data_IF_578267663560
#
_entry.id   IF_578267663560
#
_cell.length_a   1.000
_cell.length_b   1.000
_cell.length_c   1.000
_cell.angle_alpha   90.00
_cell.angle_beta   90.00
_cell.angle_gamma   90.00
#
_symmetry.space_group_name_H-M   'P 1'
#
loop_
_entity.id
_entity.type
_entity.pdbx_description
1 polymer ?
#
# COMPACT_ATOMS: atom_id res chain seq x y z
N UNK A 1 6.79 8.82 11.71
CA UNK A 1 7.21 9.38 10.16
C UNK A 1 5.61 8.23 10.02
N UNK A 2 4.44 8.82 9.42
CA UNK A 2 3.22 8.03 9.54
C UNK A 2 3.77 6.90 7.68
N UNK A 3 3.18 6.02 8.18
CA UNK A 3 3.14 4.95 7.63
C UNK A 3 2.27 4.68 6.29
N UNK A 4 1.00 4.69 7.11
CA UNK A 4 -0.31 4.68 6.53
C UNK A 4 -1.23 6.25 6.50
N UNK A 5 -1.95 6.83 5.61
CA UNK A 5 -2.40 8.05 5.55
C UNK A 5 -4.07 7.35 4.91
N UNK A 6 -4.83 7.44 5.26
CA UNK A 6 -6.25 7.55 4.81
C UNK A 6 -6.46 8.60 3.98
N UNK A 7 -7.94 8.57 2.69
CA UNK A 7 -8.02 9.38 2.10
C UNK A 7 -8.82 10.91 2.07
N UNK A 8 -8.94 10.90 3.45
CA UNK A 8 -9.50 11.96 4.48
C UNK A 8 -8.46 13.07 4.02
N UNK A 9 -6.90 11.80 4.57
CA UNK A 9 -6.16 13.24 5.23
C UNK A 9 -5.00 13.63 3.94
N UNK A 10 -5.27 13.34 3.16
CA UNK A 10 -4.40 12.93 1.86
C UNK A 10 -4.56 14.24 0.78
N UNK A 11 -3.98 14.91 -0.04
CA UNK A 11 -3.91 15.91 -1.24
C UNK A 11 -3.22 16.18 -2.14
N UNK A 12 -2.64 17.04 -2.72
CA UNK A 12 -2.16 17.57 -3.69
C UNK A 12 -0.51 17.44 -3.77
N UNK A 13 -0.57 18.02 -2.23
CA UNK A 13 0.91 18.02 -1.64
C UNK A 13 1.46 17.12 -1.28
N UNK A 14 0.76 15.72 -1.21
CA UNK A 14 1.27 14.33 -1.06
C UNK A 14 1.72 13.64 -1.92
N UNK A 15 1.92 14.02 -3.53
CA UNK A 15 1.98 13.16 -4.64
C UNK A 15 3.12 12.51 -4.33
N UNK A 16 4.35 12.97 -3.59
CA UNK A 16 5.66 12.67 -3.61
C UNK A 16 5.65 11.16 -2.70
N UNK A 17 4.65 11.41 -1.57
CA UNK A 17 4.45 10.34 -0.93
C UNK A 17 3.49 9.09 -0.94
N UNK A 18 2.82 9.69 -1.57
CA UNK A 18 1.40 8.58 -2.34
C UNK A 18 1.23 8.30 -3.69
N UNK A 19 2.02 8.58 -4.68
CA UNK A 19 1.81 8.97 -6.16
C UNK A 19 0.24 9.19 -6.74
N UNK A 20 0.27 9.10 -7.93
CA UNK A 20 -0.50 9.98 -8.42
C UNK A 20 -2.06 9.66 -8.44
N UNK A 21 -2.08 7.88 -8.11
CA UNK A 21 -3.54 7.31 -8.18
C UNK A 21 -3.94 8.09 -6.71
N UNK A 22 -2.92 7.43 -5.20
CA UNK A 22 -3.26 7.96 -3.98
C UNK A 22 -3.85 9.20 -3.97
N UNK A 23 -3.40 10.35 -4.51
CA UNK A 23 -3.78 11.97 -4.52
C UNK A 23 -5.10 12.14 -5.40
N UNK A 24 -5.40 11.02 -6.85
CA UNK A 24 -6.71 11.29 -7.67
C UNK A 24 -7.72 10.17 -6.52
N UNK A 25 -7.51 9.29 -6.30
CA UNK A 25 -8.83 9.01 -5.27
C UNK A 25 -8.66 9.41 -4.20
N UNK A 26 -8.09 10.31 -2.95
CA UNK A 26 -8.38 11.42 -2.01
C UNK A 26 -8.93 12.53 -2.33
N UNK A 27 -8.69 12.96 -3.95
CA UNK A 27 -9.32 14.08 -3.85
C UNK A 27 -11.06 13.76 -4.45
N UNK A 28 -10.95 12.83 -5.17
CA UNK A 28 -12.45 12.02 -5.66
C UNK A 28 -13.08 12.01 -4.32
N UNK A 29 -12.50 11.01 -3.36
CA UNK A 29 -12.91 11.04 -1.81
C UNK A 29 -13.37 12.38 -1.18
N UNK A 30 -12.68 13.79 -1.38
CA UNK A 30 -13.09 14.76 -0.62
C UNK A 30 -14.29 15.50 -0.95
N UNK A 31 -14.12 15.40 -2.49
CA UNK A 31 -15.22 15.86 -3.27
C UNK A 31 -16.19 15.49 -3.62
N UNK A 32 -17.11 14.02 -2.38
CA UNK A 32 -17.99 13.71 -2.35
C UNK A 32 -18.24 12.44 -3.16
N UNK A 33 -17.51 12.47 -4.07
CA UNK A 33 -17.62 11.13 -5.31
C UNK A 33 -17.60 9.51 -4.05
N UNK A 34 -18.61 8.51 -4.95
CA UNK A 34 -18.72 7.47 -4.04
C UNK A 34 -17.34 6.57 -4.49
N UNK A 35 -16.27 6.68 -3.49
CA UNK A 35 -15.38 6.16 -3.98
C UNK A 35 -15.27 5.11 -2.44
N UNK A 36 -14.94 4.02 -2.17
CA UNK A 36 -15.26 3.13 -1.34
C UNK A 36 -13.86 3.64 -0.37
N UNK A 37 -14.14 3.45 0.99
CA UNK A 37 -13.45 3.84 1.83
C UNK A 37 -11.53 3.11 1.95
N UNK A 38 -10.63 3.64 1.62
CA UNK A 38 -9.03 2.98 1.76
C UNK A 38 -8.18 3.74 3.00
N UNK A 39 -6.67 3.18 2.60
CA UNK A 39 -5.89 4.15 3.11
C UNK A 39 -4.84 3.82 1.86
N UNK A 40 -3.57 4.77 2.26
CA UNK A 40 -2.53 4.89 0.98
C UNK A 40 -1.65 4.13 2.18
N UNK A 41 -0.67 3.15 1.49
CA UNK A 41 0.82 2.79 2.40
C UNK A 41 2.10 3.96 1.52
N UNK A 42 2.58 4.62 2.85
CA UNK A 42 3.34 5.85 2.19
C UNK A 42 4.44 5.02 1.62
N UNK A 43 5.31 5.75 0.56
CA UNK A 43 6.79 5.55 0.36
C UNK A 43 7.81 5.47 1.02
N UNK A 44 7.46 6.06 1.90
CA UNK A 44 8.29 5.78 3.51
C UNK A 44 8.12 4.21 3.60
N UNK A 45 7.31 3.63 3.56
CA UNK A 45 7.85 2.35 4.14
C UNK A 45 8.36 1.36 2.99
N UNK A 46 8.27 1.54 1.33
CA UNK A 46 9.01 1.31 0.37
C UNK A 46 10.54 1.40 0.62
N UNK A 47 11.03 2.86 1.83
CA UNK A 47 12.23 3.69 1.63
C UNK A 47 13.19 2.78 2.71
N UNK A 48 12.10 2.28 3.56
CA UNK A 48 12.63 1.51 4.41
C UNK A 48 12.88 -0.22 4.07
N UNK A 49 12.32 -0.74 3.36
CA UNK A 49 12.28 -2.06 2.54
C UNK A 49 13.78 -1.90 1.49
N UNK A 50 13.66 -0.85 0.94
CA UNK A 50 15.24 -0.76 0.25
C UNK A 50 16.27 -1.25 0.58
N UNK A 51 16.22 -0.30 2.17
CA UNK A 51 17.17 -0.22 2.75
C UNK A 51 17.74 -1.49 3.40
N UNK A 52 16.96 -2.32 3.04
CA UNK A 52 17.36 -4.12 4.00
C UNK A 52 18.77 -4.19 2.74
N UNK A 53 20.28 -4.49 3.31
CA UNK A 53 21.04 -5.25 2.31
C UNK A 53 20.86 -5.81 1.55
N UNK A 54 20.22 -6.65 1.71
CA UNK A 54 19.75 -7.86 0.37
C UNK A 54 18.52 -7.65 -0.47
N UNK A 55 18.18 -6.66 0.11
CA UNK A 55 17.11 -6.02 -1.35
C UNK A 55 17.72 -5.27 -2.16
N UNK A 56 18.73 -4.16 -0.77
CA UNK A 56 19.68 -3.16 -1.80
C UNK A 56 20.62 -3.45 -2.87
N UNK A 57 20.75 -5.27 -2.67
CA UNK A 57 21.93 -5.21 -3.81
C UNK A 57 21.14 -6.28 -4.65
N UNK A 58 20.04 -6.86 -4.20
CA UNK A 58 19.33 -7.43 -5.24
C UNK A 58 18.92 -6.25 -6.38
N UNK A 59 18.58 -5.15 -5.91
CA UNK A 59 18.21 -4.15 -7.03
C UNK A 59 19.27 -3.67 -7.40
N UNK A 60 20.60 -3.53 -7.43
CA UNK A 60 21.92 -3.05 -8.27
C UNK A 60 22.26 -4.05 -8.92
N UNK A 61 22.33 -5.53 -8.41
CA UNK A 61 22.20 -6.60 -9.90
C UNK A 61 21.60 -6.40 -10.58
N UNK A 62 19.89 -6.29 -10.35
CA UNK A 62 19.02 -5.87 -11.87
C UNK A 62 19.73 -4.80 -12.35
N UNK A 63 19.78 -3.54 -11.77
CA UNK A 63 20.22 -2.60 -12.76
C UNK A 63 21.57 -2.30 -13.96
N UNK A 64 22.26 -3.60 -13.30
CA UNK A 64 23.13 -4.15 -13.69
C UNK A 64 23.15 -5.22 -14.59
N UNK A 65 22.06 -6.04 -15.18
CA UNK A 65 21.69 -6.85 -16.20
C UNK A 65 22.13 -8.31 -15.52
N UNK A 66 21.95 -8.19 -14.41
CA UNK A 66 22.25 -9.77 -13.91
C UNK A 66 20.99 -10.69 -14.14
N UNK A 67 21.78 -11.48 -14.34
CA UNK A 67 21.10 -12.78 -15.18
C UNK A 67 20.00 -13.30 -13.83
N UNK A 68 18.29 -13.65 -13.54
CA UNK A 68 17.55 -14.42 -12.44
C UNK A 68 17.64 -13.07 -11.26
N UNK A 69 18.24 -11.98 -11.60
CA UNK A 69 17.57 -11.06 -10.54
C UNK A 69 16.30 -10.44 -10.29
N UNK A 70 16.02 -10.15 -11.32
CA UNK A 70 14.23 -9.87 -11.07
C UNK A 70 13.72 -11.08 -10.41
N UNK A 71 14.18 -12.20 -10.65
CA UNK A 71 13.26 -13.43 -9.98
C UNK A 71 14.04 -13.42 -8.22
N UNK A 72 15.11 -13.25 -7.77
CA UNK A 72 15.87 -12.96 -6.69
C UNK A 72 15.12 -12.28 -5.98
N UNK A 73 15.33 -10.39 -6.27
CA UNK A 73 14.64 -9.61 -5.59
C UNK A 73 13.15 -9.93 -5.66
N UNK A 74 12.48 -10.68 -6.18
CA UNK A 74 10.61 -10.82 -6.33
C UNK A 74 10.58 -11.75 -4.95
N UNK A 75 11.39 -12.71 -4.67
CA UNK A 75 11.80 -13.69 -3.78
C UNK A 75 11.44 -13.06 -2.02
N UNK A 76 13.05 -12.20 -2.14
CA UNK A 76 13.39 -11.32 -1.20
C UNK A 76 12.26 -10.36 -0.63
N UNK A 77 11.57 -9.72 -1.80
CA UNK A 77 10.49 -9.03 -1.47
C UNK A 77 9.64 -9.54 -1.20
N UNK A 78 9.17 -10.72 -1.24
CA UNK A 78 8.30 -11.46 -0.76
C UNK A 78 8.25 -12.25 0.43
N UNK A 79 9.91 -12.41 0.86
CA UNK A 79 10.03 -13.02 2.26
C UNK A 79 10.43 -11.91 3.42
N UNK A 80 9.93 -10.58 2.62
CA UNK A 80 10.39 -9.18 3.77
C UNK A 80 9.19 -9.46 4.74
N UNK A 81 9.92 -9.33 6.08
CA UNK A 81 8.57 -9.19 7.33
C UNK A 81 8.70 -8.02 7.53
N UNK A 82 8.25 -6.98 7.97
CA UNK A 82 7.70 -5.69 8.17
C UNK A 82 8.16 -5.56 9.61
N UNK A 83 8.62 -4.56 10.46
CA UNK A 83 8.70 -4.37 11.60
C UNK A 83 6.85 -4.23 12.09
N UNK A 84 7.35 -4.91 13.72
CA UNK A 84 5.62 -4.50 14.14
C UNK A 84 4.97 -3.30 14.35
N UNK A 85 5.72 -2.17 14.16
CA UNK A 85 5.01 -0.65 14.01
C UNK A 85 4.59 -0.58 12.74
N UNK A 86 5.25 -1.08 11.63
CA UNK A 86 4.34 -0.67 10.51
C UNK A 86 3.32 -2.03 10.15
N UNK A 87 3.57 -2.92 10.56
CA UNK A 87 2.08 -4.02 10.35
C UNK A 87 0.90 -3.85 11.93
N UNK A 88 1.42 -2.94 12.71
CA UNK A 88 0.59 -2.34 13.35
C UNK A 88 -0.45 -1.26 12.52
N UNK A 89 0.48 -0.84 12.46
CA UNK A 89 -0.72 0.56 11.27
C UNK A 89 -1.27 -0.05 10.51
N UNK A 90 -0.59 -0.75 9.74
CA UNK A 90 -1.22 -1.40 8.76
C UNK A 90 -2.56 -2.16 9.10
N UNK A 91 -2.55 -3.06 10.02
CA UNK A 91 -3.97 -3.63 10.70
C UNK A 91 -5.13 -3.22 11.05
N UNK A 92 -4.81 -1.79 12.15
CA UNK A 92 -5.32 -1.03 12.11
C UNK A 92 -6.52 -0.40 11.24
N UNK A 93 -5.15 0.00 10.54
CA UNK A 93 -6.31 0.74 9.15
C UNK A 93 -6.85 -0.33 8.28
N UNK A 94 -6.83 -1.32 8.34
CA UNK A 94 -7.47 -2.51 7.59
C UNK A 94 -8.87 -2.49 8.30
N UNK A 95 -8.85 -2.77 10.01
CA UNK A 95 -9.53 -3.40 10.83
C UNK A 95 -10.58 -2.25 10.47
N UNK A 96 -10.33 -0.36 10.69
CA UNK A 96 -10.83 0.50 10.62
C UNK A 96 -11.32 0.51 9.85
N UNK A 97 -11.23 0.11 8.27
CA UNK A 97 -12.16 -0.12 7.34
C UNK A 97 -13.76 -0.86 7.59
N UNK A 98 -13.51 -1.88 7.93
CA UNK A 98 -14.78 -2.54 8.48
C UNK A 98 -15.47 -1.82 9.29
N UNK A 99 -15.56 -0.79 9.84
CA UNK A 99 -16.45 0.05 10.51
C UNK A 99 -17.20 1.11 9.90
N UNK A 100 -16.27 1.44 9.14
CA UNK A 100 -17.12 2.40 8.01
C UNK A 100 -18.16 2.07 6.95
N UNK A 101 -18.74 0.58 6.91
CA UNK A 101 -19.58 -0.21 6.25
C UNK A 101 -21.23 -0.52 6.93
N UNK A 102 -21.60 0.75 7.92
CA UNK A 102 -23.22 0.39 8.35
C UNK A 102 -23.36 -0.24 9.83
N UNK A 103 -22.01 -0.17 10.63
CA UNK A 103 -22.40 -0.97 11.41
C UNK A 103 -23.63 -0.46 13.04
N UNK A 104 -24.32 -1.35 13.14
CA UNK A 104 -25.15 -1.03 14.40
C UNK A 104 -24.61 -1.36 15.30
N UNK A 105 -24.76 -0.61 16.67
CA UNK A 105 -24.34 -1.16 18.04
C UNK A 105 -23.70 -2.24 18.52
N UNK A 106 -24.82 -3.32 17.83
CA UNK A 106 -24.26 -4.93 18.20
C UNK A 106 -23.10 -5.38 17.64
N UNK A 107 -22.78 -4.31 16.62
CA UNK A 107 -21.91 -5.40 15.69
C UNK A 107 -20.47 -5.23 15.62
N UNK A 108 -20.33 -4.05 16.74
CA UNK A 108 -18.87 -3.46 17.29
C UNK A 108 -18.05 -4.56 17.61
N UNK A 109 -18.88 -5.48 18.34
CA UNK A 109 -18.19 -6.69 19.07
C UNK A 109 -17.39 -7.75 18.31
N UNK A 110 -17.91 -7.95 16.96
CA UNK A 110 -17.22 -8.59 15.59
C UNK A 110 -16.23 -7.89 14.65
N UNK A 111 -15.26 -7.81 14.74
CA UNK A 111 -14.46 -7.39 13.63
C UNK A 111 -14.55 -8.09 12.68
N UNK A 112 -15.34 -7.79 11.47
CA UNK A 112 -15.70 -8.46 10.31
C UNK A 112 -14.47 -7.80 8.81
N UNK A 113 -13.57 -9.05 9.02
CA UNK A 113 -12.48 -9.13 7.97
C UNK A 113 -13.21 -8.93 6.55
N UNK A 114 -12.72 -7.43 6.26
CA UNK A 114 -13.38 -7.05 4.79
C UNK A 114 -12.41 -7.68 3.57
N UNK A 115 -13.05 -7.35 2.40
CA UNK A 115 -12.67 -7.92 0.99
C UNK A 115 -12.09 -6.19 0.08
N UNK A 116 -10.88 -6.47 0.24
CA UNK A 116 -10.54 -5.12 -0.26
C UNK A 116 -9.65 -5.37 -1.73
N UNK A 117 -9.09 -4.16 -2.27
CA UNK A 117 -8.06 -4.16 -3.73
C UNK A 117 -6.90 -3.04 -3.41
N UNK A 118 -5.93 -4.34 -3.27
CA UNK A 118 -4.66 -3.47 -3.37
C UNK A 118 -4.25 -3.25 -4.42
N UNK A 119 -3.94 -2.17 -4.82
CA UNK A 119 -3.32 -1.49 -6.11
C UNK A 119 -2.11 -0.41 -5.66
N UNK A 120 -1.35 -0.92 -6.17
CA UNK A 120 0.00 -0.18 -6.64
C UNK A 120 -0.10 1.35 -7.22
N UNK A 121 0.39 2.22 -6.64
CA UNK A 121 0.68 3.39 -6.71
C UNK A 121 1.98 4.22 -7.10
N UNK A 122 2.41 4.40 -8.31
CA UNK A 122 3.96 4.82 -8.50
C UNK A 122 4.02 6.12 -8.63
N UNK A 123 5.07 6.57 -8.01
CA UNK A 123 5.73 8.16 -7.70
C UNK A 123 6.51 7.59 -8.87
N UNK A 124 5.90 8.49 -10.16
CA UNK A 124 6.57 8.81 -11.10
C UNK A 124 6.06 10.41 -11.59
N UNK A 125 7.38 11.24 -11.59
CA UNK A 125 7.33 12.72 -11.70
C UNK A 125 6.99 12.83 -13.35
N UNK A 126 7.71 12.39 -13.99
CA UNK A 126 7.99 12.21 -15.47
C UNK A 126 6.88 11.36 -15.99
N UNK A 127 6.36 10.68 -15.45
CA UNK A 127 5.13 9.53 -16.28
C UNK A 127 5.87 8.74 -17.33
N UNK A 128 6.76 8.26 -17.29
CA UNK A 128 7.69 7.16 -17.61
C UNK A 128 6.82 5.79 -17.64
N UNK A 129 6.22 5.63 -16.26
CA UNK A 129 6.13 3.92 -16.45
C UNK A 129 3.95 4.54 -16.29
N UNK A 130 3.76 4.74 -17.17
CA UNK A 130 2.43 4.98 -17.47
C UNK A 130 2.08 3.37 -17.05
N UNK A 131 2.26 2.78 -17.93
CA UNK A 131 1.87 1.09 -18.11
C UNK A 131 2.34 0.34 -17.34
N UNK A 132 3.69 0.04 -16.87
CA UNK A 132 4.29 -0.90 -16.10
C UNK A 132 4.14 -1.33 -14.56
N UNK A 133 3.74 -0.18 -14.00
CA UNK A 133 3.35 -0.58 -12.70
C UNK A 133 1.89 -0.72 -12.16
N UNK A 134 0.72 -1.48 -12.85
CA UNK A 134 -0.59 -1.52 -12.51
C UNK A 134 -0.78 -2.86 -12.03
N UNK A 135 -0.19 -3.21 -11.05
CA UNK A 135 -0.88 -4.63 -10.41
C UNK A 135 -1.65 -4.28 -9.19
N UNK A 136 -3.22 -4.87 -9.64
CA UNK A 136 -4.06 -5.02 -9.05
C UNK A 136 -4.35 -6.31 -8.22
N UNK A 137 -4.77 -6.27 -7.02
CA UNK A 137 -4.92 -7.32 -6.23
C UNK A 137 -6.40 -7.43 -5.98
N UNK A 138 -7.20 -8.40 -6.29
CA UNK A 138 -8.56 -8.25 -5.74
C UNK A 138 -8.81 -9.14 -4.56
N UNK A 139 -9.69 -8.43 -3.80
CA UNK A 139 -10.50 -9.75 -2.68
C UNK A 139 -9.62 -10.33 -1.64
N UNK A 140 -8.28 -9.81 -1.09
CA UNK A 140 -7.27 -10.20 -0.30
C UNK A 140 -8.78 -9.92 0.57
N UNK A 141 -8.35 -11.02 1.95
CA UNK A 141 -9.48 -10.86 3.45
C UNK A 141 -8.64 -11.66 4.11
N UNK A 142 -8.28 -10.64 5.35
CA UNK A 142 -7.39 -11.01 6.28
C UNK A 142 -5.80 -10.51 6.82
N UNK A 143 -5.76 -10.39 7.57
CA UNK A 143 -3.94 -9.39 7.93
C UNK A 143 -3.32 -10.56 7.11
N UNK A 144 -3.19 -11.80 7.54
CA UNK A 144 -2.10 -12.44 6.39
C UNK A 144 -2.31 -12.64 4.78
N UNK A 145 -3.15 -11.89 4.24
CA UNK A 145 -3.52 -11.66 2.75
C UNK A 145 -2.99 -10.18 2.26
N UNK A 146 -3.04 -9.19 3.42
CA UNK A 146 -2.78 -7.73 3.00
C UNK A 146 -1.32 -7.42 3.08
N UNK A 147 -0.89 -8.21 4.61
CA UNK A 147 0.37 -8.11 4.19
C UNK A 147 1.67 -8.91 3.60
N UNK A 148 0.98 -10.19 2.44
CA UNK A 148 2.15 -10.42 1.26
C UNK A 148 1.61 -9.89 0.07
#
# INVERSE_FOLDING_TARGET
MKYVLFFSECGEQDSSVIGRKGVNLALLFKKGFKVPPGFILSSNVFDIIKDDKRIKSAINNLFSGKKDSSSDLQKLLRAYEFSEEIEDEITEAYLSLSVDLNMTASSLLETKEVFVAVRSSAIDPKNYYKDLAHKTILNPKGKKRILK
#
